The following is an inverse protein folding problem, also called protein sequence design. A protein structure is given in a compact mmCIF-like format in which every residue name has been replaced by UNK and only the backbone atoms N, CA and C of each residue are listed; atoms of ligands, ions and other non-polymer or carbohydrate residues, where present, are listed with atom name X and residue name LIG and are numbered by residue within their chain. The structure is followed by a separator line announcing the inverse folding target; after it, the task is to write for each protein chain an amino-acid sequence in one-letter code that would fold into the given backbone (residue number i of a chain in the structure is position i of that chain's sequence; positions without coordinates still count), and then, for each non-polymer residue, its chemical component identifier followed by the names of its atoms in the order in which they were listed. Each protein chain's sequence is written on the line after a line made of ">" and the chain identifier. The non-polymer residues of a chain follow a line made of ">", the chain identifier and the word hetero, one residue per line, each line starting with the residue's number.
data_IF_062833434668
#
_entry.id   IF_062833434668
#
_cell.length_a   1.000
_cell.length_b   1.000
_cell.length_c   1.000
_cell.angle_alpha   90.00
_cell.angle_beta   90.00
_cell.angle_gamma   90.00
#
_symmetry.space_group_name_H-M   'P 1'
#
loop_
_entity.id
_entity.type
_entity.pdbx_description
1 polymer ?
#
# COMPACT_ATOMS: atom_id res chain seq x y z
N UNK A 1 -2.90 8.55 8.93
CA UNK A 1 -3.34 7.00 8.54
C UNK A 1 -1.65 7.39 7.56
N UNK A 2 -1.29 5.55 8.23
CA UNK A 2 0.07 5.00 7.90
C UNK A 2 -0.05 4.23 6.51
N UNK A 3 0.08 4.13 5.09
CA UNK A 3 -0.19 3.45 4.23
C UNK A 3 1.16 2.49 3.97
N UNK A 4 0.85 1.36 3.80
CA UNK A 4 2.80 0.52 3.25
C UNK A 4 2.21 -0.07 2.19
N UNK A 5 2.69 0.61 1.05
CA UNK A 5 2.97 -0.32 -0.05
C UNK A 5 4.11 -1.49 -0.19
N UNK A 6 3.60 -2.90 -0.20
CA UNK A 6 4.61 -3.91 -0.59
C UNK A 6 4.82 -3.90 -1.58
N UNK A 7 6.04 -3.91 -2.02
CA UNK A 7 6.39 -4.35 -3.42
C UNK A 7 7.86 -5.44 -3.45
N UNK A 8 8.54 -5.65 -4.50
CA UNK A 8 9.53 -6.59 -4.52
C UNK A 8 10.82 -5.81 -4.57
N UNK A 9 11.92 -6.87 -3.77
CA UNK A 9 13.05 -5.82 -3.29
C UNK A 9 13.55 -4.92 -5.07
N UNK A 10 13.92 -3.92 -5.25
CA UNK A 10 14.53 -3.62 -6.25
C UNK A 10 13.63 -3.00 -7.17
N UNK A 11 12.26 -2.73 -6.93
CA UNK A 11 11.23 -2.66 -7.75
C UNK A 11 11.06 -1.44 -7.77
N UNK A 12 10.53 0.18 -8.37
CA UNK A 12 10.47 1.26 -8.16
C UNK A 12 8.96 1.38 -8.13
N UNK A 13 8.38 1.26 -6.37
CA UNK A 13 7.29 2.37 -6.85
C UNK A 13 7.09 3.62 -6.18
N UNK A 14 8.39 4.47 -6.16
CA UNK A 14 8.58 6.28 -5.42
C UNK A 14 7.88 6.79 -5.92
N UNK A 15 7.98 6.01 -7.91
CA UNK A 15 6.93 7.21 -8.57
C UNK A 15 5.16 7.46 -7.96
N UNK A 16 4.87 6.09 -7.47
CA UNK A 16 3.25 6.24 -6.88
C UNK A 16 2.98 6.51 -5.91
N UNK A 17 4.29 6.30 -5.22
CA UNK A 17 4.23 7.02 -3.73
C UNK A 17 4.05 8.76 -3.76
N UNK A 18 4.69 9.07 -4.98
CA UNK A 18 4.72 10.09 -4.93
C UNK A 18 3.93 10.98 -5.92
N UNK A 19 3.10 10.38 -6.38
CA UNK A 19 1.18 10.43 -7.09
C UNK A 19 0.28 10.07 -6.17
N UNK A 20 0.59 9.64 -5.20
CA UNK A 20 -0.26 9.45 -4.25
C UNK A 20 -0.18 10.56 -2.74
N UNK A 21 0.63 10.61 -2.92
CA UNK A 21 0.82 12.01 -2.05
C UNK A 21 0.51 13.55 -2.59
N UNK A 22 0.78 13.32 -3.47
CA UNK A 22 0.15 14.43 -4.57
C UNK A 22 -1.32 14.84 -4.58
N UNK A 23 -2.05 13.69 -4.83
CA UNK A 23 -3.31 13.15 -4.80
C UNK A 23 -3.87 13.72 -3.09
N UNK A 24 -3.23 13.01 -2.43
CA UNK A 24 -3.72 13.11 -1.44
C UNK A 24 -3.77 14.82 -1.02
N UNK A 25 -2.87 15.15 -1.18
CA UNK A 25 -2.56 16.93 -1.04
C UNK A 25 -3.53 17.85 -1.87
N UNK A 26 -4.10 17.39 -3.04
CA UNK A 26 -4.85 18.18 -3.78
C UNK A 26 -6.25 17.43 -2.77
N UNK A 27 -6.46 16.45 -2.73
CA UNK A 27 -7.78 16.39 -1.48
C UNK A 27 -7.85 16.81 -0.16
N UNK A 28 -6.71 17.82 0.14
CA UNK A 28 -6.62 18.41 1.70
C UNK A 28 -6.33 17.25 2.74
N UNK A 29 -5.88 16.01 2.31
CA UNK A 29 -5.52 15.07 3.35
C UNK A 29 -4.13 15.25 3.59
N UNK A 30 -3.74 15.51 4.85
CA UNK A 30 -2.73 16.47 5.34
C UNK A 30 -1.77 15.59 6.22
N UNK A 31 -2.83 14.46 7.14
CA UNK A 31 -1.91 13.99 8.04
C UNK A 31 -1.55 12.39 7.65
N UNK A 32 -1.21 11.78 6.40
CA UNK A 32 -1.08 10.49 6.35
C UNK A 32 0.21 10.84 5.42
N UNK A 33 0.74 9.62 5.96
CA UNK A 33 2.41 8.93 5.74
C UNK A 33 2.06 7.46 4.32
N UNK A 34 2.92 7.78 3.23
CA UNK A 34 2.68 7.02 2.34
C UNK A 34 4.68 6.13 2.21
N UNK A 35 4.50 5.09 2.38
CA UNK A 35 5.70 4.34 2.31
C UNK A 35 5.86 3.13 1.46
N UNK A 36 6.74 2.72 0.88
CA UNK A 36 7.06 1.84 -0.02
C UNK A 36 8.13 1.03 0.53
N UNK A 37 7.85 -0.70 0.58
CA UNK A 37 8.92 -1.31 1.83
C UNK A 37 8.92 -2.71 0.74
N UNK A 38 9.86 -3.65 1.12
CA UNK A 38 10.02 -4.92 0.53
C UNK A 38 8.75 -6.04 1.40
N UNK A 39 8.24 -6.66 0.54
CA UNK A 39 6.94 -7.76 0.58
C UNK A 39 7.45 -8.48 2.14
N UNK A 40 8.90 -8.58 1.79
CA UNK A 40 9.61 -9.67 3.44
C UNK A 40 9.76 -8.62 4.39
N UNK A 41 9.15 -7.51 4.21
CA UNK A 41 10.01 -6.86 5.59
C UNK A 41 8.52 -6.84 6.07
N UNK A 42 6.94 -7.40 5.42
CA UNK A 42 5.91 -6.97 6.62
C UNK A 42 5.77 -7.18 7.61
N UNK A 43 6.67 -8.54 8.24
CA UNK A 43 6.88 -8.59 9.74
C UNK A 43 6.95 -7.41 10.86
N UNK A 44 8.06 -6.62 10.22
CA UNK A 44 9.14 -5.60 10.96
C UNK A 44 8.09 -4.40 10.59
N UNK A 45 6.79 -4.15 9.49
CA UNK A 45 6.41 -3.12 9.81
C UNK A 45 4.77 -3.18 9.81
N UNK A 46 4.33 -4.22 10.53
CA UNK A 46 3.10 -4.78 10.75
C UNK A 46 2.48 -3.74 11.81
N UNK A 47 3.34 -3.23 12.50
CA UNK A 47 2.87 -2.34 13.72
C UNK A 47 2.49 -0.71 13.91
N UNK A 48 3.65 -0.61 12.56
CA UNK A 48 4.19 1.01 11.95
C UNK A 48 2.75 1.62 10.84
N UNK A 49 1.70 0.77 10.74
CA UNK A 49 1.44 1.53 9.54
C UNK A 49 -0.50 0.41 9.83
N UNK A 50 -1.22 1.40 9.29
CA UNK A 50 -2.89 1.04 9.57
C UNK A 50 -3.32 0.05 8.55
N UNK A 51 -2.81 0.69 6.88
CA UNK A 51 -3.39 0.04 5.50
C UNK A 51 -2.39 -0.29 5.35
N UNK A 52 -2.18 -1.93 4.31
CA UNK A 52 -1.21 -2.41 3.67
C UNK A 52 -2.14 -2.39 2.05
N UNK A 53 -1.43 -2.58 1.13
CA UNK A 53 -1.39 -2.83 -0.40
C UNK A 53 -0.17 -3.65 -0.83
N UNK A 54 -0.75 -4.57 -1.69
CA UNK A 54 0.02 -5.67 -1.80
C UNK A 54 0.15 -5.17 -3.64
N UNK A 55 1.38 -5.02 -4.35
CA UNK A 55 1.57 -4.14 -5.21
C UNK A 55 1.39 -6.01 -6.41
N UNK A 56 1.18 -5.99 -7.17
CA UNK A 56 0.67 -7.15 -8.07
C UNK A 56 2.32 -8.22 -8.42
N UNK A 57 3.16 -7.29 -8.14
CA UNK A 57 4.39 -8.37 -8.71
C UNK A 57 4.99 -8.77 -7.61
N UNK A 58 4.24 -8.92 -6.70
CA UNK A 58 4.08 -9.88 -5.28
C UNK A 58 3.05 -10.70 -5.06
N UNK A 59 1.82 -10.78 -5.46
CA UNK A 59 0.77 -11.38 -5.60
C UNK A 59 0.99 -12.87 -4.61
N UNK A 60 1.76 -13.03 -5.25
CA UNK A 60 2.06 -14.76 -4.74
C UNK A 60 2.51 -14.75 -3.27
N UNK A 61 2.53 -13.69 -2.64
CA UNK A 61 2.84 -13.95 -0.90
C UNK A 61 1.60 -13.56 -0.28
N UNK A 62 0.35 -13.34 -1.36
CA UNK A 62 -1.23 -13.08 -0.66
C UNK A 62 -1.51 -13.69 0.45
N UNK A 63 -1.61 -14.99 0.16
CA UNK A 63 -2.17 -15.94 1.49
C UNK A 63 -0.94 -14.94 2.75
N UNK A 64 0.18 -15.48 2.75
CA UNK A 64 1.10 -15.00 4.10
C UNK A 64 0.85 -13.81 4.38
N UNK A 65 0.89 -12.59 3.78
CA UNK A 65 -0.06 -11.64 3.54
C UNK A 65 -1.07 -10.86 4.45
N UNK A 66 -1.83 -11.99 4.28
CA UNK A 66 -3.33 -11.99 4.60
C UNK A 66 -3.33 -12.59 6.03
N UNK A 67 -2.66 -13.82 6.30
CA UNK A 67 -2.80 -14.44 7.31
C UNK A 67 -1.49 -13.20 8.79
N UNK A 68 -0.83 -11.98 8.48
CA UNK A 68 0.00 -11.30 8.91
C UNK A 68 -0.77 -10.11 9.46
N UNK A 69 -1.34 -9.93 8.23
CA UNK A 69 -2.48 -8.50 8.92
C UNK A 69 -3.69 -8.89 9.07
N UNK A 70 -4.03 -9.98 8.92
CA UNK A 70 -5.75 -10.30 9.47
C UNK A 70 -5.21 -10.46 10.92
N UNK A 71 -4.21 -11.05 10.75
CA UNK A 71 -3.96 -11.74 12.94
C UNK A 71 -4.00 -10.60 13.46
N UNK A 72 -3.57 -9.22 13.10
CA UNK A 72 -3.59 -8.31 14.20
C UNK A 72 -4.82 -7.17 14.08
N UNK A 73 -6.16 -7.42 13.11
CA UNK A 73 -6.58 -6.90 13.06
C UNK A 73 -7.21 -6.00 12.27
N UNK A 74 -6.09 -5.52 10.93
CA UNK A 74 -5.79 -4.67 10.41
C UNK A 74 -6.37 -5.29 8.85
N UNK A 75 -6.21 -4.79 7.65
CA UNK A 75 -6.91 -4.68 6.22
C UNK A 75 -5.92 -4.67 5.76
N UNK A 76 -6.00 -5.53 4.16
CA UNK A 76 -4.90 -5.01 3.36
C UNK A 76 -5.86 -5.30 1.94
N UNK A 77 -5.11 -4.73 0.54
CA UNK A 77 -5.79 -4.79 -0.70
C UNK A 77 -4.31 -5.20 -1.71
N UNK A 78 -5.48 -5.94 -2.60
CA UNK A 78 -4.43 -5.61 -3.84
C UNK A 78 -4.42 -4.77 -4.71
N UNK A 79 -2.79 -4.41 -5.67
CA UNK A 79 -3.60 -2.84 -6.14
C UNK A 79 -3.40 -4.07 -7.27
N UNK A 80 -4.20 -3.57 -8.09
CA UNK A 80 -4.68 -4.13 -9.86
C UNK A 80 -3.81 -3.74 -10.68
N UNK A 81 -3.14 -5.03 -11.38
CA UNK A 81 -2.40 -4.61 -12.10
C UNK A 81 -2.14 -3.50 -13.12
N UNK A 82 -3.56 -2.93 -13.56
CA UNK A 82 -3.65 -1.69 -14.23
C UNK A 82 -3.25 -0.77 -14.19
N UNK A 83 -3.88 -0.28 -12.47
CA UNK A 83 -3.53 0.65 -11.68
C UNK A 83 -2.36 0.52 -11.25
N UNK A 84 -1.26 -0.21 -11.43
CA UNK A 84 -0.09 -0.47 -10.71
C UNK A 84 0.62 0.22 -12.17
N UNK A 85 0.43 -0.58 -12.95
CA UNK A 85 1.14 -0.46 -14.52
C UNK A 85 0.96 1.29 -14.87
N UNK A 86 -0.09 1.97 -14.95
CA UNK A 86 -0.43 3.34 -15.32
C UNK A 86 0.35 3.98 -13.80
N UNK A 87 0.14 3.79 -13.02
CA UNK A 87 0.87 4.63 -11.95
C UNK A 87 0.03 5.47 -11.26
N UNK A 88 -1.47 4.97 -11.22
CA UNK A 88 -2.22 5.81 -10.98
C UNK A 88 -2.12 5.62 -9.30
N UNK A 89 -1.77 7.08 -8.69
CA UNK A 89 -2.07 7.10 -7.87
C UNK A 89 -3.42 7.81 -6.88
N UNK A 90 -3.75 8.18 -7.48
CA UNK A 90 -5.51 8.56 -7.49
C UNK A 90 -5.87 6.93 -6.78
N UNK A 91 -6.40 6.36 -7.58
CA UNK A 91 -7.05 4.94 -7.85
C UNK A 91 -6.39 3.80 -6.65
N UNK A 92 -4.78 4.14 -6.50
CA UNK A 92 -4.17 3.24 -5.34
C UNK A 92 -4.71 3.80 -3.98
N UNK A 93 -4.50 5.26 -3.64
CA UNK A 93 -5.03 5.86 -3.08
C UNK A 93 -6.27 5.92 -2.09
N UNK A 94 -7.43 5.77 -3.06
CA UNK A 94 -8.90 5.42 -2.86
C UNK A 94 -9.13 4.19 -2.47
N UNK A 95 -8.00 2.88 -2.78
CA UNK A 95 -7.93 1.54 -2.70
C UNK A 95 -7.45 1.89 -1.31
N UNK A 96 -6.57 2.00 -0.65
CA UNK A 96 -5.83 2.43 0.60
C UNK A 96 -7.17 3.33 1.52
N UNK A 97 -7.99 3.80 1.17
CA UNK A 97 -9.31 5.01 2.22
C UNK A 97 -10.25 4.05 1.76
N UNK A 98 -10.59 3.13 1.14
CA UNK A 98 -11.34 2.37 1.16
C UNK A 98 -11.77 1.29 2.47
N UNK A 99 -10.03 0.88 2.89
CA UNK A 99 -9.81 -0.17 3.86
C UNK A 99 -9.93 0.32 5.41
N UNK A 100 -10.45 1.83 5.43
CA UNK A 100 -9.94 2.60 6.45
C UNK A 100 -12.21 2.65 7.15
N UNK A 101 -12.74 2.26 6.19
CA UNK A 101 -14.13 2.29 5.83
C UNK A 101 -14.85 1.41 6.51
#
# INVERSE_FOLDING_TARGET
>A
MKVLLMCAAGMSTSLLVTKMEKYAKEKGINDILIKAEPVEDLDKNIDKYDVFLLGPQVKYKEKWVKEIVEGVGKKYTCIPPQVYGMVDGKKTLELALELLK
#
